data_IF_482045929712
#
_entry.id   IF_482045929712
#
_cell.length_a   1.000
_cell.length_b   1.000
_cell.length_c   1.000
_cell.angle_alpha   90.00
_cell.angle_beta   90.00
_cell.angle_gamma   90.00
#
_symmetry.space_group_name_H-M   'P 1'
#
loop_
_entity.id
_entity.type
_entity.pdbx_description
1 polymer ?
#
# COMPACT_ATOMS: atom_id res chain seq x y z
N UNK A 1 -34.40 54.11 -1.24
CA UNK A 1 -34.95 53.41 -2.13
C UNK A 1 -33.49 53.55 -3.52
N UNK A 2 -33.39 51.77 -3.19
CA UNK A 2 -32.43 51.59 -4.40
C UNK A 2 -32.70 50.14 -4.28
N UNK A 3 -33.50 49.33 -5.24
CA UNK A 3 -34.11 48.36 -5.80
C UNK A 3 -32.15 47.08 -6.01
N UNK A 4 -33.37 46.07 -5.70
CA UNK A 4 -31.87 44.88 -6.10
C UNK A 4 -32.55 44.20 -7.01
N UNK A 5 -31.37 43.78 -7.86
CA UNK A 5 -31.03 42.96 -9.28
C UNK A 5 -32.08 41.75 -8.80
N UNK A 6 -33.60 40.83 -9.82
CA UNK A 6 -33.86 39.77 -9.51
C UNK A 6 -32.72 38.66 -9.82
N UNK A 7 -32.53 37.90 -9.20
CA UNK A 7 -31.82 36.48 -9.45
C UNK A 7 -31.76 35.69 -10.63
N UNK A 8 -30.78 35.34 -10.91
CA UNK A 8 -30.37 34.27 -11.90
C UNK A 8 -31.48 32.99 -11.74
N UNK A 9 -32.36 33.04 -12.99
CA UNK A 9 -33.24 31.41 -13.07
C UNK A 9 -32.16 29.89 -12.53
N UNK A 10 -32.27 29.05 -11.47
CA UNK A 10 -31.81 27.50 -11.62
C UNK A 10 -32.14 27.49 -12.71
N UNK A 11 -30.86 26.90 -13.68
CA UNK A 11 -31.09 25.82 -14.69
C UNK A 11 -31.03 24.20 -14.46
N UNK A 12 -32.03 24.48 -14.27
CA UNK A 12 -32.54 22.49 -14.56
C UNK A 12 -31.21 21.93 -15.55
N UNK A 13 -30.77 21.37 -15.45
CA UNK A 13 -29.59 20.19 -16.25
C UNK A 13 -30.55 19.54 -17.10
N UNK A 14 -31.44 20.15 -18.85
CA UNK A 14 -32.01 19.34 -19.75
C UNK A 14 -30.61 18.66 -20.01
N UNK A 15 -31.10 17.05 -19.75
CA UNK A 15 -30.01 15.80 -20.58
C UNK A 15 -30.82 15.44 -21.58
N UNK A 16 -29.97 15.27 -22.25
CA UNK A 16 -30.70 14.48 -23.68
C UNK A 16 -29.64 13.24 -23.46
N UNK A 17 -30.54 11.91 -23.03
CA UNK A 17 -30.35 10.64 -23.71
C UNK A 17 -31.16 9.73 -23.21
N UNK A 18 -32.12 8.81 -24.10
CA UNK A 18 -32.77 7.94 -24.06
C UNK A 18 -33.60 8.01 -22.86
N UNK A 19 -35.25 8.90 -22.76
CA UNK A 19 -36.17 8.77 -21.49
C UNK A 19 -35.97 8.21 -20.72
N UNK A 20 -34.99 7.73 -19.74
CA UNK A 20 -35.27 6.61 -18.21
C UNK A 20 -36.75 7.36 -17.87
N UNK A 21 -37.61 6.97 -18.08
CA UNK A 21 -38.78 7.56 -16.77
C UNK A 21 -38.79 7.17 -15.41
N UNK A 22 -37.80 8.21 -14.85
CA UNK A 22 -37.76 8.66 -13.63
C UNK A 22 -38.73 8.39 -12.64
N UNK A 23 -40.04 9.09 -13.29
CA UNK A 23 -41.25 8.97 -12.73
C UNK A 23 -41.70 7.65 -12.59
N UNK A 24 -41.59 6.46 -13.47
CA UNK A 24 -41.97 5.38 -13.19
C UNK A 24 -41.03 4.48 -12.32
N UNK A 25 -40.00 4.68 -12.61
CA UNK A 25 -38.88 3.80 -11.34
C UNK A 25 -39.07 4.55 -9.90
N UNK A 26 -38.92 5.65 -9.87
CA UNK A 26 -39.77 5.95 -8.08
C UNK A 26 -41.07 5.52 -7.61
N UNK A 27 -41.89 5.57 -9.35
CA UNK A 27 -42.84 4.91 -8.57
C UNK A 27 -43.00 3.69 -8.11
N UNK A 28 -42.31 2.18 -8.89
CA UNK A 28 -41.81 1.15 -8.80
C UNK A 28 -41.36 1.09 -7.59
N UNK A 29 -40.78 1.81 -7.10
CA UNK A 29 -39.38 1.92 -6.12
C UNK A 29 -41.23 2.11 -4.34
N UNK A 30 -41.69 2.97 -4.65
CA UNK A 30 -41.94 3.68 -3.51
C UNK A 30 -43.11 2.90 -3.18
N UNK A 31 -43.71 1.98 -4.39
CA UNK A 31 -45.15 1.00 -4.27
C UNK A 31 -44.25 -0.43 -4.10
N UNK A 32 -43.06 -0.40 -3.90
CA UNK A 32 -42.15 -1.89 -3.81
C UNK A 32 -43.51 -2.64 -4.55
N UNK A 33 -43.19 -2.33 -6.15
CA UNK A 33 -43.70 -3.32 -7.10
C UNK A 33 -42.58 -4.30 -7.69
N UNK A 34 -43.01 -4.81 -8.35
CA UNK A 34 -41.89 -6.61 -8.79
C UNK A 34 -41.41 -7.15 -7.17
N UNK A 35 -39.83 -7.15 -7.91
CA UNK A 35 -39.06 -7.98 -6.82
C UNK A 35 -37.60 -7.00 -6.43
N UNK A 36 -36.71 -7.31 -5.40
CA UNK A 36 -35.20 -6.57 -4.97
C UNK A 36 -34.34 -6.65 -6.22
N UNK A 37 -34.89 -7.50 -7.34
CA UNK A 37 -33.68 -6.97 -7.89
C UNK A 37 -34.02 -6.14 -9.08
N UNK A 38 -35.38 -6.19 -9.28
CA UNK A 38 -35.63 -4.73 -10.30
C UNK A 38 -35.82 -3.77 -9.35
N UNK A 39 -35.83 -3.53 -8.02
CA UNK A 39 -35.78 -2.55 -7.12
C UNK A 39 -34.01 -2.12 -7.19
N UNK A 40 -33.15 -2.68 -7.08
CA UNK A 40 -31.61 -2.58 -7.29
C UNK A 40 -31.09 -2.11 -8.77
N UNK A 41 -31.81 -2.85 -10.00
CA UNK A 41 -32.17 -2.06 -10.85
C UNK A 41 -32.23 -0.53 -10.96
N UNK A 42 -33.39 -0.48 -10.61
CA UNK A 42 -34.33 0.86 -10.59
C UNK A 42 -33.38 2.25 -10.25
N UNK A 43 -33.36 1.58 -8.94
CA UNK A 43 -31.84 2.88 -7.91
C UNK A 43 -30.54 3.00 -9.36
N UNK A 44 -30.07 2.17 -9.53
CA UNK A 44 -28.72 2.02 -10.25
C UNK A 44 -29.04 2.97 -12.00
N UNK A 45 -30.49 2.77 -12.08
CA UNK A 45 -30.83 3.87 -13.34
C UNK A 45 -31.00 5.04 -12.70
N UNK A 46 -31.60 5.43 -11.51
CA UNK A 46 -32.00 6.28 -11.08
C UNK A 46 -30.53 7.25 -11.06
N UNK A 47 -29.39 6.77 -10.15
CA UNK A 47 -28.31 6.96 -9.99
C UNK A 47 -27.77 7.34 -11.15
N UNK A 48 -27.42 6.74 -12.15
CA UNK A 48 -26.47 7.17 -13.27
C UNK A 48 -28.08 8.53 -13.71
N UNK A 49 -29.26 8.79 -13.91
CA UNK A 49 -29.99 9.93 -13.92
C UNK A 49 -29.33 11.23 -13.45
N UNK A 50 -28.75 11.25 -12.37
CA UNK A 50 -28.44 12.23 -11.55
C UNK A 50 -28.81 12.09 -10.33
N UNK A 51 -29.62 11.32 -9.49
CA UNK A 51 -30.41 11.55 -8.58
C UNK A 51 -29.52 11.21 -7.37
N UNK A 52 -29.24 12.04 -6.56
CA UNK A 52 -28.59 11.26 -5.06
C UNK A 52 -29.78 10.08 -4.36
N UNK A 53 -28.69 9.45 -3.44
CA UNK A 53 -29.33 8.48 -2.72
C UNK A 53 -30.30 9.31 -1.73
N UNK A 54 -30.29 10.43 -1.48
CA UNK A 54 -30.67 11.07 -0.52
C UNK A 54 -32.11 11.51 -1.01
N UNK A 55 -32.21 12.01 -2.39
CA UNK A 55 -33.32 12.16 -3.33
C UNK A 55 -34.18 10.72 -3.36
N UNK A 56 -33.68 9.94 -3.65
CA UNK A 56 -34.32 8.72 -4.13
C UNK A 56 -35.00 8.39 -2.60
N UNK A 57 -34.42 8.70 -1.53
CA UNK A 57 -34.60 8.15 -0.02
C UNK A 57 -35.82 8.96 -0.01
N UNK A 58 -36.06 10.07 0.19
CA UNK A 58 -36.87 11.41 -0.16
C UNK A 58 -38.66 11.20 -0.89
N UNK A 59 -37.99 10.64 -2.03
CA UNK A 59 -39.55 10.33 -3.09
C UNK A 59 -40.09 8.60 -2.93
N UNK A 60 -39.22 7.45 -2.20
CA UNK A 60 -39.68 6.67 -1.78
C UNK A 60 -39.23 5.71 -0.85
N UNK A 61 -38.97 6.10 0.22
CA UNK A 61 -38.88 5.65 1.63
C UNK A 61 -37.64 4.48 1.44
N UNK A 62 -36.51 4.26 0.41
CA UNK A 62 -35.41 3.21 0.76
C UNK A 62 -34.77 3.73 1.16
N UNK A 63 -34.13 3.12 2.24
CA UNK A 63 -32.92 4.17 3.24
C UNK A 63 -31.63 3.86 1.82
N UNK A 64 -30.54 5.00 1.74
CA UNK A 64 -29.33 4.69 1.31
C UNK A 64 -28.40 3.44 1.41
N UNK A 65 -28.72 2.78 2.58
CA UNK A 65 -28.20 1.68 2.79
C UNK A 65 -28.80 0.12 2.11
N UNK A 66 -30.06 0.40 2.03
CA UNK A 66 -31.04 -0.41 1.32
C UNK A 66 -30.65 -0.32 -0.31
N UNK A 67 -30.82 0.37 -0.75
CA UNK A 67 -29.92 0.97 -1.81
C UNK A 67 -28.94 0.17 -2.50
N UNK A 68 -27.77 0.63 -1.58
CA UNK A 68 -26.46 0.02 -2.17
C UNK A 68 -26.65 -1.20 -1.56
N UNK A 69 -27.38 -1.86 -0.77
CA UNK A 69 -27.78 -3.46 -0.86
C UNK A 69 -28.28 -4.15 -2.07
N UNK A 70 -29.63 -3.50 -2.64
CA UNK A 70 -30.21 -4.53 -3.11
C UNK A 70 -29.35 -3.73 -4.56
N UNK A 71 -28.61 -3.10 -5.00
CA UNK A 71 -28.34 -2.81 -6.10
C UNK A 71 -26.62 -3.34 -6.47
N UNK A 72 -25.41 -3.83 -5.46
CA UNK A 72 -24.54 -4.56 -5.43
C UNK A 72 -25.34 -5.92 -5.27
N UNK A 73 -26.12 -6.76 -4.48
CA UNK A 73 -26.93 -8.04 -4.63
C UNK A 73 -27.26 -7.95 -6.43
N UNK A 74 -28.02 -7.43 -6.90
CA UNK A 74 -28.70 -7.50 -8.33
C UNK A 74 -27.37 -7.50 -8.88
N UNK A 75 -26.88 -6.73 -9.26
CA UNK A 75 -25.58 -7.44 -9.92
C UNK A 75 -24.56 -9.04 -9.86
N UNK A 76 -24.14 -9.26 -8.50
CA UNK A 76 -24.12 -10.13 -8.21
C UNK A 76 -25.29 -11.20 -8.64
N UNK A 77 -26.64 -11.14 -8.50
CA UNK A 77 -27.64 -11.79 -9.13
C UNK A 77 -27.47 -12.32 -10.77
N UNK A 78 -27.17 -11.04 -11.30
CA UNK A 78 -26.99 -11.24 -12.90
C UNK A 78 -25.69 -11.86 -13.11
N UNK A 79 -24.49 -11.82 -12.39
CA UNK A 79 -23.51 -12.77 -12.21
C UNK A 79 -23.88 -14.01 -12.46
N UNK A 80 -24.85 -14.63 -11.30
CA UNK A 80 -24.95 -15.95 -11.30
C UNK A 80 -26.21 -16.18 -12.39
N UNK A 81 -26.82 -15.65 -12.56
CA UNK A 81 -27.81 -15.91 -14.11
C UNK A 81 -26.93 -16.42 -15.81
N UNK A 82 -25.58 -15.17 -15.65
CA UNK A 82 -24.98 -15.75 -16.93
C UNK A 82 -24.10 -16.64 -16.61
N UNK A 83 -23.66 -17.37 -15.19
CA UNK A 83 -22.58 -18.13 -15.37
C UNK A 83 -23.62 -19.79 -15.10
N UNK A 84 -24.82 -19.36 -14.94
CA UNK A 84 -25.95 -20.44 -14.91
C UNK A 84 -25.86 -21.36 -13.90
N UNK A 85 -26.47 -20.43 -12.64
CA UNK A 85 -27.16 -21.54 -11.60
C UNK A 85 -28.28 -22.39 -11.61
N UNK A 86 -28.31 -23.48 -10.71
CA UNK A 86 -29.75 -24.50 -10.67
C UNK A 86 -30.74 -23.14 -10.45
N UNK A 87 -31.82 -23.83 -10.72
CA UNK A 87 -33.68 -23.36 -11.11
C UNK A 87 -33.87 -23.21 -9.56
N UNK A 88 -33.40 -24.11 -9.05
CA UNK A 88 -33.62 -23.40 -7.21
C UNK A 88 -32.73 -22.37 -6.29
N UNK A 89 -31.76 -22.35 -6.55
CA UNK A 89 -30.60 -20.94 -6.54
C UNK A 89 -31.42 -19.86 -7.27
N UNK A 90 -31.70 -20.07 -8.70
CA UNK A 90 -32.74 -18.58 -9.02
C UNK A 90 -33.64 -18.64 -8.68
N UNK A 91 -34.72 -19.37 -8.24
CA UNK A 91 -35.98 -19.02 -7.91
C UNK A 91 -35.94 -19.11 -6.39
N UNK A 92 -35.00 -19.09 -5.61
CA UNK A 92 -34.36 -18.55 -4.22
C UNK A 92 -34.07 -17.10 -4.06
N UNK A 93 -33.43 -16.73 -4.96
CA UNK A 93 -32.80 -15.55 -5.01
C UNK A 93 -33.37 -14.32 -5.17
N UNK A 94 -34.53 -14.58 -6.46
CA UNK A 94 -35.34 -14.06 -7.32
C UNK A 94 -36.43 -13.08 -6.29
N UNK A 95 -36.63 -14.13 -5.16
CA UNK A 95 -38.22 -13.72 -4.39
C UNK A 95 -37.02 -13.04 -3.15
N UNK A 96 -36.07 -13.54 -2.46
CA UNK A 96 -35.56 -12.78 -1.18
C UNK A 96 -33.86 -13.11 -1.41
N UNK A 97 -33.04 -12.98 -0.10
CA UNK A 97 -32.00 -13.07 -0.22
C UNK A 97 -30.81 -11.81 -0.70
N UNK A 98 -31.11 -11.09 -0.80
CA UNK A 98 -30.13 -9.75 -1.58
C UNK A 98 -29.20 -9.69 -0.01
N UNK A 99 -30.02 -9.47 1.12
CA UNK A 99 -28.83 -9.26 2.04
C UNK A 99 -27.93 -10.78 2.14
N UNK A 100 -27.88 -11.97 1.77
CA UNK A 100 -26.99 -12.82 1.34
C UNK A 100 -26.52 -12.71 0.34
N UNK A 101 -26.96 -12.40 -0.72
CA UNK A 101 -26.28 -11.85 -2.41
C UNK A 101 -25.13 -10.78 -1.76
N UNK A 102 -25.61 -9.86 -1.12
CA UNK A 102 -24.39 -8.52 -1.04
C UNK A 102 -23.52 -9.01 -0.26
N UNK A 103 -23.18 -10.11 0.85
CA UNK A 103 -21.55 -10.80 1.02
C UNK A 103 -20.87 -11.06 0.06
N UNK A 104 -21.65 -11.89 -1.00
CA UNK A 104 -20.50 -12.66 -2.16
C UNK A 104 -19.96 -11.63 -3.04
N UNK A 105 -20.22 -10.08 -2.57
CA UNK A 105 -19.82 -9.09 -3.94
C UNK A 105 -18.31 -9.38 -4.32
N UNK A 106 -17.51 -9.37 -3.06
CA UNK A 106 -15.86 -9.82 -2.94
C UNK A 106 -15.77 -10.59 -3.78
N UNK A 107 -16.18 -11.54 -4.07
CA UNK A 107 -15.68 -12.88 -4.83
C UNK A 107 -15.91 -12.41 -6.68
N UNK A 108 -15.53 -13.62 -7.29
CA UNK A 108 -15.51 -13.58 -8.86
C UNK A 108 -16.92 -14.17 -9.21
N UNK A 109 -16.99 -14.02 -10.45
CA UNK A 109 -18.68 -14.77 -10.99
C UNK A 109 -18.63 -16.14 -11.09
N UNK A 110 -17.62 -16.73 -11.08
CA UNK A 110 -17.91 -17.99 -10.81
C UNK A 110 -17.43 -18.75 -9.29
N UNK A 111 -17.28 -17.91 -8.35
CA UNK A 111 -16.97 -18.35 -7.11
C UNK A 111 -18.62 -17.39 -6.66
N UNK A 112 -18.73 -16.61 -6.80
CA UNK A 112 -20.65 -16.17 -6.39
C UNK A 112 -21.49 -17.95 -6.81
N UNK A 113 -21.40 -17.91 -8.40
CA UNK A 113 -22.09 -18.69 -8.87
C UNK A 113 -22.07 -19.97 -7.72
N UNK A 114 -20.67 -20.98 -7.18
CA UNK A 114 -20.20 -22.06 -6.49
C UNK A 114 -21.17 -21.61 -5.06
N UNK A 115 -20.82 -20.10 -5.05
CA UNK A 115 -21.32 -20.20 -3.70
C UNK A 115 -22.59 -19.79 -3.35
N UNK A 116 -23.33 -19.27 -3.91
CA UNK A 116 -25.15 -18.94 -4.77
C UNK A 116 -25.30 -20.58 -4.25
N UNK A 117 -25.19 -22.09 -5.10
CA UNK A 117 -25.27 -23.02 -4.81
C UNK A 117 -25.14 -23.48 -3.33
N UNK A 118 -23.90 -23.15 -2.60
CA UNK A 118 -23.66 -23.34 -1.71
C UNK A 118 -24.79 -23.46 -0.37
N UNK A 119 -24.90 -21.90 -0.32
CA UNK A 119 -25.64 -21.22 0.87
C UNK A 119 -27.34 -21.84 0.47
N UNK A 120 -27.66 -22.28 -1.09
CA UNK A 120 -28.95 -23.05 -0.43
C UNK A 120 -28.98 -24.34 -0.54
N UNK A 121 -28.09 -24.64 -0.75
CA UNK A 121 -27.63 -26.32 -0.46
C UNK A 121 -27.51 -26.46 1.15
N UNK A 122 -27.03 -25.58 1.79
CA UNK A 122 -26.95 -25.46 3.60
C UNK A 122 -28.14 -25.06 4.27
N UNK A 123 -29.15 -24.00 3.46
CA UNK A 123 -30.03 -22.77 4.03
C UNK A 123 -29.13 -22.06 4.96
N UNK A 124 -28.27 -21.33 4.32
CA UNK A 124 -27.45 -19.99 5.34
C UNK A 124 -28.14 -18.64 5.25
N UNK A 125 -28.32 -18.14 5.65
CA UNK A 125 -28.63 -16.95 6.13
C UNK A 125 -27.43 -15.69 5.74
N UNK A 126 -27.69 -14.47 5.78
CA UNK A 126 -26.64 -13.68 5.25
C UNK A 126 -25.69 -13.47 6.09
N UNK A 127 -25.24 -14.22 7.40
CA UNK A 127 -24.41 -14.47 8.06
C UNK A 127 -23.42 -15.19 7.94
N UNK A 128 -24.34 -16.34 7.85
CA UNK A 128 -23.50 -17.89 6.93
C UNK A 128 -22.84 -17.25 5.76
N UNK A 129 -23.15 -16.21 4.88
CA UNK A 129 -22.86 -15.98 3.46
C UNK A 129 -21.87 -15.21 3.54
N UNK A 130 -21.91 -14.04 4.85
CA UNK A 130 -20.87 -13.32 5.02
C UNK A 130 -19.43 -14.63 5.36
N UNK A 131 -19.66 -15.37 6.37
CA UNK A 131 -18.66 -16.52 6.73
C UNK A 131 -17.85 -17.66 5.40
N UNK A 132 -18.94 -17.61 4.29
CA UNK A 132 -18.95 -18.07 3.45
C UNK A 132 -17.75 -17.55 2.16
N UNK A 133 -18.27 -16.07 2.42
CA UNK A 133 -17.71 -15.49 1.27
C UNK A 133 -15.88 -14.80 1.96
N UNK A 134 -15.64 -14.93 2.69
CA UNK A 134 -14.53 -14.57 3.57
C UNK A 134 -13.42 -16.01 3.43
N UNK A 135 -14.78 -17.08 3.67
CA UNK A 135 -13.59 -18.31 3.54
C UNK A 135 -13.36 -18.01 1.71
N UNK A 136 -13.92 -18.27 1.25
CA UNK A 136 -13.41 -18.97 -0.32
C UNK A 136 -12.48 -17.53 -0.68
N UNK A 137 -13.16 -16.66 -0.48
CA UNK A 137 -12.01 -15.26 -0.90
C UNK A 137 -10.45 -15.23 -0.44
N UNK A 138 -10.65 -16.23 0.81
CA UNK A 138 -9.07 -16.28 1.81
C UNK A 138 -8.40 -17.64 0.79
N UNK A 139 -9.27 -18.41 0.95
CA UNK A 139 -8.66 -19.63 -0.02
C UNK A 139 -8.32 -19.69 -1.26
N UNK A 140 -8.90 -18.50 -2.25
CA UNK A 140 -8.80 -18.58 -3.42
C UNK A 140 -7.25 -17.75 -3.87
N UNK A 141 -6.72 -16.74 -3.06
CA UNK A 141 -5.98 -16.36 -2.58
C UNK A 141 -4.22 -17.34 -3.00
N UNK A 142 -4.61 -18.62 -2.58
CA UNK A 142 -3.47 -19.35 -3.02
C UNK A 142 -4.11 -19.82 -4.19
N UNK A 143 -2.17 -20.34 -4.93
CA UNK A 143 -2.09 -20.88 -6.20
C UNK A 143 -2.30 -22.21 -6.15
N UNK A 144 -2.60 -22.81 -5.12
CA UNK A 144 -3.19 -24.71 -5.22
C UNK A 144 -3.50 -24.88 -4.01
N UNK A 145 -4.85 -25.47 -3.76
CA UNK A 145 -5.49 -26.18 -2.54
C UNK A 145 -4.77 -26.87 -1.43
N UNK A 146 -5.10 -26.35 0.30
CA UNK A 146 -4.00 -27.42 1.11
C UNK A 146 -4.16 -28.76 0.42
N UNK A 147 -3.93 -29.62 0.68
CA UNK A 147 -3.62 -31.24 0.85
C UNK A 147 -4.68 -31.48 1.96
N UNK A 148 -5.88 -32.11 1.04
CA UNK A 148 -7.44 -32.67 1.51
C UNK A 148 -8.11 -31.49 0.97
N UNK A 149 -8.10 -30.73 0.92
CA UNK A 149 -8.93 -29.56 0.54
C UNK A 149 -9.28 -29.17 -0.85
N UNK A 150 -10.36 -29.29 -1.73
CA UNK A 150 -10.62 -28.81 -2.65
C UNK A 150 -10.86 -26.61 -2.72
N UNK A 151 -11.46 -26.92 -4.17
CA UNK A 151 -11.84 -25.21 -4.39
C UNK A 151 -13.28 -25.17 -4.32
N UNK A 152 -13.98 -26.24 -3.87
CA UNK A 152 -15.46 -26.02 -3.27
C UNK A 152 -15.86 -25.33 -2.31
N UNK A 153 -16.54 -24.73 -2.24
CA UNK A 153 -17.18 -23.21 -1.30
C UNK A 153 -17.01 -24.39 0.03
N UNK A 154 -17.71 -25.51 0.59
CA UNK A 154 -17.62 -26.21 1.70
C UNK A 154 -16.38 -26.74 1.95
N UNK A 155 -15.46 -26.78 1.65
CA UNK A 155 -14.01 -27.38 1.71
C UNK A 155 -13.09 -26.05 2.03
N UNK A 156 -13.72 -24.75 1.26
CA UNK A 156 -12.83 -23.72 1.81
C UNK A 156 -13.10 -23.23 3.00
N UNK A 157 -14.33 -23.48 3.43
CA UNK A 157 -14.93 -23.08 5.00
C UNK A 157 -14.10 -24.05 5.59
N UNK A 158 -14.55 -25.24 5.50
CA UNK A 158 -14.18 -26.49 6.23
C UNK A 158 -12.77 -26.22 6.58
N UNK A 159 -11.42 -25.83 5.51
CA UNK A 159 -10.21 -25.42 5.83
C UNK A 159 -9.82 -24.06 6.96
N UNK A 160 -11.00 -23.53 6.57
CA UNK A 160 -10.83 -22.16 7.65
C UNK A 160 -11.06 -22.94 9.14
N UNK A 161 -12.29 -23.59 9.31
CA UNK A 161 -12.08 -24.36 10.79
C UNK A 161 -11.17 -25.36 11.15
N UNK A 162 -11.15 -25.93 10.10
CA UNK A 162 -9.71 -26.96 10.56
C UNK A 162 -8.66 -25.92 10.76
N UNK A 163 -7.71 -25.28 9.91
CA UNK A 163 -6.73 -23.90 10.77
C UNK A 163 -7.18 -23.46 12.00
N UNK A 164 -8.49 -22.82 12.28
CA UNK A 164 -8.42 -22.59 13.33
C UNK A 164 -8.62 -23.19 14.47
N UNK A 165 -9.02 -24.53 14.55
CA UNK A 165 -9.35 -25.66 15.31
C UNK A 165 -7.45 -26.10 15.87
N UNK A 166 -6.41 -25.49 14.81
CA UNK A 166 -4.93 -26.27 14.82
C UNK A 166 -4.59 -25.10 15.79
N UNK A 167 -4.83 -23.77 15.92
CA UNK A 167 -4.67 -22.84 16.80
C UNK A 167 -5.25 -22.22 17.88
N UNK A 168 -6.05 -23.46 18.24
CA UNK A 168 -6.72 -23.30 19.79
C UNK A 168 -6.42 -24.46 20.53
N UNK A 169 -5.98 -23.97 21.68
CA UNK A 169 -5.40 -25.44 23.03
C UNK A 169 -6.51 -25.94 23.65
N UNK A 170 -7.78 -25.08 23.85
CA UNK A 170 -8.50 -25.34 24.38
C UNK A 170 -9.69 -26.62 23.62
N UNK A 171 -10.01 -27.17 24.44
CA UNK A 171 -10.58 -28.74 24.39
C UNK A 171 -11.48 -28.23 23.62
N UNK A 172 -12.93 -27.33 24.29
CA UNK A 172 -14.31 -27.32 24.07
C UNK A 172 -14.43 -26.50 22.97
N UNK A 173 -13.99 -24.95 22.45
CA UNK A 173 -13.66 -24.38 21.18
C UNK A 173 -12.62 -25.22 20.27
N UNK A 174 -11.77 -25.84 20.72
CA UNK A 174 -11.47 -27.19 19.09
C UNK A 174 -12.34 -27.70 18.90
N UNK A 175 -13.03 -28.18 20.16
CA UNK A 175 -14.43 -29.55 19.44
C UNK A 175 -15.25 -29.00 19.04
N UNK A 176 -15.58 -27.35 19.06
CA UNK A 176 -16.43 -26.77 18.28
C UNK A 176 -16.40 -26.48 16.99
N UNK A 177 -14.82 -25.96 16.97
CA UNK A 177 -14.32 -25.69 15.50
C UNK A 177 -14.49 -26.77 14.72
N UNK A 178 -14.03 -28.13 14.94
CA UNK A 178 -13.93 -29.31 14.28
C UNK A 178 -15.40 -29.70 14.49
N UNK A 179 -16.54 -29.57 14.89
CA UNK A 179 -17.92 -30.07 14.58
C UNK A 179 -18.12 -28.95 13.02
N UNK A 180 -18.09 -27.87 13.01
CA UNK A 180 -18.33 -27.03 11.98
C UNK A 180 -17.75 -26.91 11.16
N UNK A 181 -16.27 -27.47 10.82
CA UNK A 181 -15.45 -28.20 10.21
C UNK A 181 -16.30 -28.90 9.15
N UNK A 182 -16.49 -30.38 9.92
CA UNK A 182 -17.55 -31.37 9.52
C UNK A 182 -18.34 -31.29 8.55
N UNK A 183 -19.58 -29.95 9.45
CA UNK A 183 -20.53 -29.61 8.75
C UNK A 183 -20.73 -29.25 7.20
N UNK A 184 -19.47 -28.41 7.18
CA UNK A 184 -19.11 -28.24 6.01
C UNK A 184 -18.33 -28.70 4.76
N UNK A 185 -17.60 -29.69 5.06
CA UNK A 185 -16.77 -30.07 4.73
C UNK A 185 -17.33 -30.95 3.36
N UNK A 186 -17.00 -30.81 2.32
CA UNK A 186 -17.72 -31.83 0.61
C UNK A 186 -16.88 -32.37 0.30
N UNK A 187 -15.55 -32.98 0.45
CA UNK A 187 -15.07 -33.80 0.23
C UNK A 187 -14.58 -35.08 1.21
N UNK A 188 -14.53 -36.37 0.97
CA UNK A 188 -14.40 -37.22 2.10
C UNK A 188 -12.84 -36.39 3.02
N UNK A 189 -12.14 -36.39 1.57
CA UNK A 189 -10.57 -36.32 2.49
C UNK A 189 -10.24 -35.10 3.52
N UNK A 190 -11.18 -34.34 2.85
CA UNK A 190 -11.31 -32.79 3.82
C UNK A 190 -11.95 -32.87 5.16
N UNK A 191 -12.79 -34.27 5.07
CA UNK A 191 -13.66 -34.65 6.70
C UNK A 191 -12.69 -35.54 7.35
N UNK A 192 -11.65 -36.20 6.44
CA UNK A 192 -10.68 -37.04 7.35
C UNK A 192 -9.36 -35.92 7.62
N UNK A 193 -9.20 -35.13 7.04
CA UNK A 193 -8.00 -33.70 7.56
C UNK A 193 -8.51 -33.45 8.81
N UNK A 194 -10.06 -33.12 9.34
CA UNK A 194 -10.65 -32.46 10.24
C UNK A 194 -10.68 -33.91 11.13
N UNK A 195 -11.17 -34.89 10.69
CA UNK A 195 -10.91 -35.93 11.77
C UNK A 195 -10.34 -36.15 12.48
N UNK A 196 -9.07 -36.05 12.13
CA UNK A 196 -7.77 -36.44 12.36
C UNK A 196 -6.94 -34.99 13.62
N UNK A 197 -8.04 -34.37 13.60
CA UNK A 197 -7.86 -33.34 14.48
C UNK A 197 -8.38 -34.04 16.32
N UNK A 198 -9.28 -35.09 15.97
CA UNK A 198 -9.52 -35.76 17.10
C UNK A 198 -8.60 -36.78 17.43
N UNK A 199 -8.07 -37.17 16.97
CA UNK A 199 -6.82 -38.28 17.55
C UNK A 199 -5.57 -37.41 17.82
N UNK A 200 -5.26 -36.84 17.06
CA UNK A 200 -4.09 -35.61 16.64
C UNK A 200 -3.96 -35.25 18.01
N UNK A 201 -2.40 -35.54 18.88
CA UNK A 201 -1.85 -35.53 19.90
C UNK A 201 -1.88 -33.66 19.88
N UNK A 202 -2.39 -33.63 20.84
CA UNK A 202 -2.19 -32.15 22.11
C UNK A 202 -1.07 -31.91 21.58
N UNK A 203 -0.68 -30.59 21.32
CA UNK A 203 0.37 -29.78 21.50
C UNK A 203 1.97 -30.32 20.87
N UNK A 204 1.73 -30.84 19.45
CA UNK A 204 3.22 -30.64 18.73
C UNK A 204 2.69 -29.58 17.85
N UNK A 205 2.94 -28.21 18.66
CA UNK A 205 3.09 -26.60 18.27
C UNK A 205 4.39 -26.70 18.44
N UNK A 206 5.27 -27.48 17.36
CA UNK A 206 6.65 -27.03 16.70
C UNK A 206 6.12 -25.39 16.36
N UNK A 207 7.01 -24.97 17.53
CA UNK A 207 6.52 -23.40 17.68
C UNK A 207 6.82 -22.61 16.54
N UNK A 208 5.88 -21.88 16.05
CA UNK A 208 6.45 -21.54 14.08
C UNK A 208 7.39 -20.98 14.73
N UNK A 209 8.85 -21.06 13.22
CA UNK A 209 9.38 -20.18 13.65
C UNK A 209 9.40 -18.69 13.38
N UNK A 210 10.13 -17.55 14.86
CA UNK A 210 9.64 -16.75 14.39
C UNK A 210 9.76 -16.14 12.61
N UNK A 211 8.88 -14.97 13.04
CA UNK A 211 8.86 -14.20 11.61
C UNK A 211 10.16 -13.77 11.99
N UNK A 212 11.08 -13.98 10.32
CA UNK A 212 11.94 -12.81 10.17
C UNK A 212 11.94 -11.67 9.97
N UNK A 213 12.47 -10.80 11.08
CA UNK A 213 12.45 -9.38 11.04
C UNK A 213 12.89 -8.84 9.26
N UNK A 214 11.87 -8.57 8.34
CA UNK A 214 12.45 -8.41 7.16
C UNK A 214 11.71 -7.24 6.84
N UNK A 215 12.89 -6.17 6.47
CA UNK A 215 12.08 -4.86 5.74
C UNK A 215 12.86 -4.24 4.70
N UNK A 216 11.95 -3.64 3.71
CA UNK A 216 11.86 -2.88 2.91
C UNK A 216 12.12 -1.78 2.80
N UNK A 217 12.94 -0.93 2.11
CA UNK A 217 13.20 0.51 1.72
C UNK A 217 11.67 0.68 0.98
N UNK A 218 11.13 2.01 1.86
CA UNK A 218 10.37 2.64 0.58
C UNK A 218 10.29 2.94 -0.31
N UNK A 219 9.93 3.16 -1.54
CA UNK A 219 9.82 3.65 -2.70
C UNK A 219 10.49 5.25 -2.75
N UNK A 220 10.11 5.88 -1.75
CA UNK A 220 10.18 7.35 -2.07
C UNK A 220 11.55 7.41 -1.20
N UNK A 221 12.18 6.43 0.08
CA UNK A 221 13.64 6.30 0.49
C UNK A 221 14.92 5.85 -0.50
N UNK A 222 15.82 7.06 -0.58
CA UNK A 222 16.83 6.64 -1.17
C UNK A 222 17.64 6.18 -0.39
N UNK A 223 18.65 4.99 -0.92
CA UNK A 223 19.40 4.34 0.07
C UNK A 223 20.56 5.09 0.54
N UNK A 224 21.27 5.44 1.48
CA UNK A 224 22.60 6.01 1.92
C UNK A 224 23.88 6.09 1.13
N UNK A 225 24.21 6.48 0.37
CA UNK A 225 25.89 6.74 -0.28
C UNK A 225 27.14 6.58 0.52
N UNK A 226 27.72 5.56 0.06
CA UNK A 226 28.98 5.48 0.79
C UNK A 226 30.24 5.99 0.00
N UNK A 227 30.60 7.04 0.58
CA UNK A 227 31.63 8.21 -0.39
C UNK A 227 33.05 8.01 0.18
N UNK A 228 33.94 8.02 -0.24
CA UNK A 228 35.39 7.65 0.05
C UNK A 228 36.22 9.00 0.60
N UNK A 229 36.68 9.22 1.34
CA UNK A 229 37.20 10.25 2.16
C UNK A 229 38.54 10.33 1.96
N UNK A 230 39.22 11.51 1.49
CA UNK A 230 40.49 11.67 1.02
C UNK A 230 41.11 12.14 2.17
N UNK A 231 40.68 13.04 3.05
CA UNK A 231 41.25 13.20 4.52
C UNK A 231 40.75 14.78 5.08
N UNK A 232 41.85 15.85 6.05
CA UNK A 232 41.27 17.02 5.93
C UNK A 232 42.22 17.84 5.44
N UNK A 233 41.76 18.90 5.18
CA UNK A 233 42.74 20.40 4.31
C UNK A 233 43.58 20.58 5.94
N UNK A 234 45.55 21.03 5.41
CA UNK A 234 45.57 21.26 3.90
C UNK A 234 45.83 19.72 3.31
N UNK A 235 45.80 19.52 1.95
CA UNK A 235 45.60 18.52 1.41
C UNK A 235 46.49 18.76 -0.29
N UNK A 236 47.23 17.87 -0.68
CA UNK A 236 47.92 17.95 -2.31
C UNK A 236 47.55 17.55 -3.10
N UNK A 237 47.51 17.85 -4.14
CA UNK A 237 47.31 16.85 -5.35
C UNK A 237 47.31 15.23 -4.93
N UNK A 238 48.46 14.93 -4.47
CA UNK A 238 48.74 13.46 -4.67
C UNK A 238 47.73 12.45 -3.68
N UNK A 239 47.45 13.36 -2.72
CA UNK A 239 46.42 12.80 -1.53
C UNK A 239 45.17 12.61 -2.23
N UNK A 240 44.90 13.97 -3.01
CA UNK A 240 43.59 13.50 -4.11
C UNK A 240 43.42 12.28 -4.70
N UNK A 241 45.07 11.90 -5.66
CA UNK A 241 44.68 11.11 -6.52
C UNK A 241 45.31 9.26 -5.90
N UNK A 242 45.36 9.51 -4.78
CA UNK A 242 45.49 8.04 -3.58
C UNK A 242 44.35 7.67 -3.65
N UNK A 243 43.02 8.50 -3.60
CA UNK A 243 41.39 7.89 -3.71
C UNK A 243 41.32 7.32 -4.94
N UNK A 244 41.15 6.05 -5.28
CA UNK A 244 40.79 5.82 -6.77
C UNK A 244 39.21 5.41 -6.95
N UNK A 245 38.91 5.85 -7.63
CA UNK A 245 37.28 5.85 -8.24
C UNK A 245 36.35 4.71 -7.49
N UNK A 246 34.80 5.04 -6.77
CA UNK A 246 34.66 4.13 -6.31
C UNK A 246 33.55 3.27 -7.18
N UNK A 247 33.76 1.60 -7.23
CA UNK A 247 32.59 1.08 -7.74
C UNK A 247 31.33 0.50 -6.65
N UNK A 248 30.23 0.56 -7.24
CA UNK A 248 29.10 0.24 -6.29
C UNK A 248 28.34 -0.77 -7.44
N UNK A 249 27.82 -1.93 -6.87
CA UNK A 249 27.65 -2.94 -7.20
C UNK A 249 26.37 -3.57 -6.70
N UNK A 250 25.44 -3.85 -7.72
CA UNK A 250 24.19 -4.48 -7.06
C UNK A 250 23.14 -3.37 -6.89
N UNK A 251 21.87 -4.21 -6.16
CA UNK A 251 21.06 -3.53 -6.03
C UNK A 251 20.88 -2.61 -4.50
N UNK A 252 21.88 -3.22 -3.91
CA UNK A 252 21.99 -2.83 -2.31
C UNK A 252 23.40 -1.63 -2.47
N UNK A 253 23.56 -1.39 -3.51
CA UNK A 253 25.30 -0.28 -3.85
C UNK A 253 26.30 -1.15 -3.02
N UNK A 254 27.19 -1.68 -3.12
CA UNK A 254 27.89 -2.57 -2.16
C UNK A 254 29.25 -2.25 -3.05
N UNK A 255 30.10 -1.80 -1.76
CA UNK A 255 31.55 -1.03 -1.99
C UNK A 255 32.25 -1.84 -1.39
N UNK A 256 33.77 -2.59 -3.03
CA UNK A 256 34.41 -3.48 -2.11
C UNK A 256 35.44 -2.34 -1.90
N UNK A 257 35.69 -2.37 -0.58
CA UNK A 257 37.06 -1.51 -0.61
C UNK A 257 38.54 -2.21 -0.93
N UNK A 258 39.28 -1.11 -0.86
CA UNK A 258 40.96 -1.01 -1.01
C UNK A 258 41.44 -1.69 0.16
N UNK A 259 42.39 -2.14 0.43
CA UNK A 259 43.02 -1.97 2.03
C UNK A 259 43.33 -0.75 2.05
N UNK A 260 43.22 0.11 3.02
CA UNK A 260 43.26 1.18 3.70
C UNK A 260 42.18 2.48 3.73
N UNK A 261 41.28 2.23 2.72
CA UNK A 261 40.44 3.50 2.24
C UNK A 261 39.27 3.74 3.40
N UNK A 262 38.95 4.67 3.50
CA UNK A 262 38.28 5.28 4.63
C UNK A 262 36.47 6.27 4.12
N UNK A 263 35.61 5.95 4.91
CA UNK A 263 34.41 6.15 4.00
C UNK A 263 33.45 6.54 5.04
N UNK A 264 32.24 7.62 4.46
CA UNK A 264 31.45 7.93 5.31
C UNK A 264 29.84 7.99 4.02
N UNK A 265 28.80 7.37 5.27
CA UNK A 265 27.62 7.20 4.42
C UNK A 265 27.04 8.72 4.50
N UNK A 266 26.89 8.79 3.86
CA UNK A 266 26.06 10.11 3.48
C UNK A 266 24.66 9.86 3.06
N UNK A 267 23.39 10.48 3.43
CA UNK A 267 21.79 10.33 2.82
C UNK A 267 21.96 10.49 1.30
N UNK A 268 20.85 9.55 0.77
CA UNK A 268 20.35 9.34 -0.58
C UNK A 268 20.05 10.74 -1.23
N UNK A 269 20.10 12.08 -0.77
CA UNK A 269 20.53 13.86 -1.62
C UNK A 269 20.18 13.49 -3.05
N UNK A 270 19.33 14.19 -3.61
CA UNK A 270 19.95 13.79 -5.23
C UNK A 270 21.50 14.30 -6.01
N UNK A 271 21.54 15.39 -5.09
CA UNK A 271 22.94 15.86 -5.68
C UNK A 271 24.09 15.08 -5.26
N UNK A 272 23.74 13.92 -4.32
CA UNK A 272 24.89 13.18 -3.98
C UNK A 272 24.76 11.31 -4.88
N UNK A 273 23.65 11.63 -5.29
CA UNK A 273 23.26 10.25 -6.01
C UNK A 273 23.79 10.56 -7.84
N UNK A 274 23.76 11.63 -8.20
CA UNK A 274 23.90 12.44 -9.52
C UNK A 274 25.62 12.36 -9.64
N UNK A 275 25.88 12.28 -8.87
CA UNK A 275 27.60 12.66 -8.88
C UNK A 275 28.32 11.25 -9.51
N UNK A 276 29.53 11.28 -10.05
CA UNK A 276 29.72 10.14 -11.13
C UNK A 276 30.84 9.61 -9.75
N UNK A 277 31.79 10.67 -9.61
CA UNK A 277 33.11 10.77 -9.10
C UNK A 277 33.03 11.52 -7.74
N UNK A 278 32.16 10.94 -6.73
CA UNK A 278 32.31 11.99 -5.52
C UNK A 278 33.38 11.47 -4.61
N UNK A 279 33.96 12.46 -3.98
CA UNK A 279 34.89 12.28 -3.02
C UNK A 279 34.73 13.45 -1.72
N UNK A 280 35.00 12.79 -0.23
CA UNK A 280 34.84 13.64 0.91
C UNK A 280 36.28 14.47 1.25
N UNK A 281 36.04 15.48 1.61
CA UNK A 281 37.25 16.62 1.93
C UNK A 281 36.59 16.77 3.23
N UNK A 282 37.58 16.68 4.49
CA UNK A 282 37.16 17.74 5.89
C UNK A 282 37.71 18.84 5.82
N UNK A 283 37.32 19.93 6.53
CA UNK A 283 37.97 21.10 6.76
C UNK A 283 36.92 22.04 7.73
N UNK A 284 37.36 22.60 8.56
CA UNK A 284 37.05 23.70 9.47
C UNK A 284 36.21 24.62 8.12
N UNK A 285 34.95 25.43 8.78
CA UNK A 285 34.06 26.27 7.93
C UNK A 285 34.74 28.04 8.04
N UNK A 286 36.17 28.51 8.32
CA UNK A 286 36.86 29.34 8.60
C UNK A 286 37.37 29.11 6.91
N UNK A 287 37.92 28.11 6.93
CA UNK A 287 38.91 27.73 5.34
C UNK A 287 37.71 27.78 4.25
N UNK A 288 36.89 28.33 3.86
CA UNK A 288 35.61 28.30 3.08
C UNK A 288 35.57 29.81 2.43
N UNK A 289 35.83 30.50 1.55
CA UNK A 289 35.20 31.76 0.56
C UNK A 289 34.61 32.89 1.71
N UNK A 290 33.66 32.16 1.94
CA UNK A 290 32.27 32.95 2.35
C UNK A 290 32.19 32.16 4.06
N UNK A 291 32.65 33.03 5.16
CA UNK A 291 32.35 32.47 6.21
C UNK A 291 31.29 33.47 6.92
N UNK A 292 30.33 32.69 6.95
CA UNK A 292 29.29 32.82 8.09
C UNK A 292 29.72 33.02 9.45
N UNK A 293 28.88 34.43 10.21
CA UNK A 293 29.29 34.51 11.26
C UNK A 293 29.54 33.59 12.42
N UNK A 294 29.75 32.31 12.43
CA UNK A 294 29.04 31.61 13.35
C UNK A 294 30.74 31.21 13.58
N UNK A 295 30.81 30.35 14.80
CA UNK A 295 32.08 29.67 15.68
C UNK A 295 32.98 28.49 13.97
N UNK A 296 33.79 28.49 14.02
CA UNK A 296 34.64 27.65 13.31
C UNK A 296 33.88 26.44 13.49
N UNK A 297 33.80 25.39 13.12
CA UNK A 297 33.06 24.01 13.08
C UNK A 297 33.80 23.07 11.92
N UNK A 298 34.35 21.63 12.12
CA UNK A 298 34.25 20.65 11.23
C UNK A 298 33.22 20.54 10.57
N UNK A 299 33.36 20.56 8.89
CA UNK A 299 32.36 20.55 7.83
C UNK A 299 33.05 19.97 6.96
N UNK A 300 31.70 18.95 6.60
CA UNK A 300 32.27 17.90 5.17
C UNK A 300 31.84 18.26 4.20
N UNK A 301 33.08 18.26 2.78
CA UNK A 301 33.02 19.04 1.79
C UNK A 301 32.90 17.88 0.85
N UNK A 302 31.64 17.76 0.01
CA UNK A 302 31.53 16.46 -0.98
C UNK A 302 32.03 17.19 -2.46
N UNK A 303 33.15 16.55 -3.15
CA UNK A 303 33.17 17.09 -4.87
C UNK A 303 32.99 16.40 -5.18
N UNK A 304 32.53 16.61 -6.80
CA UNK A 304 33.29 15.48 -7.64
C UNK A 304 33.48 15.80 -8.55
N UNK A 305 34.80 14.74 -8.98
CA UNK A 305 35.66 14.57 -9.53
C UNK A 305 35.82 14.99 -10.59
N UNK A 306 34.72 14.59 -11.40
CA UNK A 306 34.02 14.19 -12.88
C UNK A 306 33.58 15.71 -13.57
N UNK A 307 33.47 16.79 -11.96
CA UNK A 307 33.07 18.32 -12.77
C UNK A 307 34.03 19.42 -13.04
N UNK A 308 35.02 19.24 -13.74
CA UNK A 308 35.70 20.16 -14.15
C UNK A 308 35.72 21.26 -14.84
N UNK A 309 34.44 21.45 -15.62
CA UNK A 309 33.89 22.44 -16.60
C UNK A 309 33.64 23.84 -15.79
N UNK A 310 33.84 24.70 -15.90
CA UNK A 310 33.72 26.55 -14.86
C UNK A 310 32.59 26.18 -15.41
N UNK A 311 31.74 27.28 -13.88
CA UNK A 311 30.75 27.66 -14.09
C UNK A 311 30.34 28.56 -13.02
N UNK A 312 29.61 29.97 -13.06
CA UNK A 312 30.00 30.57 -12.66
C UNK A 312 29.03 31.08 -11.43
N UNK A 313 28.23 29.60 -10.77
CA UNK A 313 27.58 30.04 -10.12
C UNK A 313 27.88 28.53 -8.94
N UNK A 314 29.21 28.24 -9.24
CA UNK A 314 29.83 26.81 -8.45
C UNK A 314 31.52 27.30 -7.80
N UNK A 315 31.38 26.29 -7.02
CA UNK A 315 32.80 26.72 -6.34
C UNK A 315 33.47 24.87 -6.70
N UNK A 316 34.93 25.26 -6.38
CA UNK A 316 35.87 24.44 -7.25
C UNK A 316 36.82 23.60 -6.32
N UNK A 317 37.39 22.67 -6.74
CA UNK A 317 38.76 22.84 -5.69
C UNK A 317 39.92 22.66 -7.04
N UNK A 318 40.73 23.34 -6.44
CA UNK A 318 41.95 23.93 -7.34
C UNK A 318 43.19 23.74 -6.58
N UNK A 319 43.93 23.46 -7.15
CA UNK A 319 45.66 23.80 -6.77
C UNK A 319 46.13 25.05 -6.24
N UNK A 320 46.56 25.54 -5.64
CA UNK A 320 46.96 26.37 -5.55
C UNK A 320 48.47 26.80 -4.48
N UNK A 321 49.95 26.82 -4.75
CA UNK A 321 50.73 27.11 -3.93
C UNK A 321 50.74 25.66 -3.42
N UNK A 322 50.87 24.28 -4.13
CA UNK A 322 51.11 23.10 -3.31
C UNK A 322 49.94 22.68 -2.71
N UNK A 323 49.06 23.17 -2.41
CA UNK A 323 47.73 23.08 -1.56
C UNK A 323 46.77 23.00 -2.79
N UNK A 324 45.31 22.07 -1.79
CA UNK A 324 44.16 21.60 -2.42
C UNK A 324 43.40 23.01 -1.71
N UNK A 325 42.66 24.00 -2.51
CA UNK A 325 41.89 24.90 -1.77
C UNK A 325 40.33 25.08 -2.75
N UNK A 326 39.30 25.85 -2.21
CA UNK A 326 37.84 25.91 -2.62
C UNK A 326 37.68 27.16 -2.62
N UNK A 327 37.92 27.77 -4.43
CA UNK A 327 37.71 28.48 -4.77
C UNK A 327 36.19 28.83 -5.67
N UNK A 328 35.41 30.49 -5.84
CA UNK A 328 34.68 30.47 -6.77
C UNK A 328 35.66 31.60 -7.94
N UNK A 329 35.06 31.71 -8.71
CA UNK A 329 35.66 32.50 -9.91
C UNK A 329 34.59 32.99 -10.61
N UNK A 330 34.54 34.42 -10.69
CA UNK A 330 33.38 35.10 -11.46
C UNK A 330 33.70 34.87 -12.74
N UNK A 331 34.45 34.95 -13.89
CA UNK A 331 34.94 34.76 -14.76
C UNK A 331 35.77 33.58 -14.91
N UNK A 332 35.10 33.05 -16.37
CA UNK A 332 36.53 31.19 -16.65
C UNK A 332 37.97 31.83 -16.52
N UNK A 333 38.43 31.18 -15.30
CA UNK A 333 39.71 31.31 -15.06
C UNK A 333 40.38 30.34 -15.80
N UNK A 334 42.15 30.68 -16.40
CA UNK A 334 42.92 30.04 -16.65
C UNK A 334 43.66 28.92 -15.88
N UNK A 335 42.92 28.21 -15.13
CA UNK A 335 43.48 27.08 -14.11
C UNK A 335 42.92 25.64 -14.19
N UNK A 336 43.43 25.25 -13.69
CA UNK A 336 42.98 23.26 -14.19
C UNK A 336 41.96 23.08 -13.03
N UNK A 337 40.89 22.88 -12.94
CA UNK A 337 38.97 22.12 -11.80
C UNK A 337 39.83 20.83 -11.53
N UNK A 338 40.09 20.49 -10.12
CA UNK A 338 40.41 19.25 -10.06
C UNK A 338 38.81 18.68 -9.54
N UNK A 339 37.54 19.25 -9.63
CA UNK A 339 36.53 18.75 -9.05
C UNK A 339 35.25 20.25 -8.97
N UNK A 340 33.80 20.04 -8.77
CA UNK A 340 33.10 20.88 -8.50
C UNK A 340 32.71 20.69 -7.05
N UNK A 341 32.19 21.63 -5.91
CA UNK A 341 32.01 21.26 -4.89
C UNK A 341 30.58 21.42 -4.85
N UNK A 342 29.39 19.84 -4.41
CA UNK A 342 28.19 19.87 -4.84
C UNK A 342 27.09 19.57 -3.29
N UNK A 343 28.33 19.52 -2.13
CA UNK A 343 27.66 19.93 -0.77
C UNK A 343 28.31 20.40 -0.11
N UNK A 344 28.10 21.15 1.26
CA UNK A 344 28.48 21.12 2.18
C UNK A 344 28.15 20.82 3.46
N UNK A 345 28.21 19.95 4.18
CA UNK A 345 27.57 19.56 5.19
C UNK A 345 28.07 19.51 6.46
N UNK A 346 27.63 20.41 7.46
CA UNK A 346 27.72 20.78 9.13
C UNK A 346 27.25 19.45 9.81
N UNK A 347 28.27 18.94 10.83
CA UNK A 347 27.91 18.32 12.29
C UNK A 347 26.39 18.58 12.05
N UNK A 348 25.79 17.04 12.44
CA UNK A 348 24.62 17.37 12.90
C UNK A 348 24.29 17.80 14.06
N UNK A 349 23.49 18.80 14.38
CA UNK A 349 22.88 19.71 15.44
C UNK A 349 22.46 18.59 16.58
N UNK A 350 22.84 18.66 17.90
CA UNK A 350 22.95 17.58 18.60
C UNK A 350 21.96 18.74 19.78
N UNK A 351 20.49 18.56 19.58
CA UNK A 351 20.07 19.88 20.62
C UNK A 351 19.86 19.12 21.75
N UNK A 352 20.60 19.18 23.40
CA UNK A 352 20.27 18.79 24.27
C UNK A 352 20.20 17.29 24.60
N UNK A 353 20.86 16.52 24.99
CA UNK A 353 20.96 14.37 25.10
C UNK A 353 19.77 14.73 26.46
N UNK A 354 20.27 15.44 26.94
CA UNK A 354 18.81 15.31 28.09
C UNK A 354 17.28 15.39 27.91
N UNK A 355 16.94 15.91 26.67
CA UNK A 355 16.14 15.92 25.79
C UNK A 355 15.33 14.60 24.79
N UNK A 356 16.21 14.05 24.72
CA UNK A 356 16.47 12.61 23.91
C UNK A 356 15.61 11.14 24.66
N UNK A 357 15.75 11.68 25.93
CA UNK A 357 15.19 10.46 26.85
C UNK A 357 13.48 10.63 27.32
N UNK A 358 13.39 11.53 27.20
CA UNK A 358 11.50 12.16 27.76
C UNK A 358 11.05 12.50 26.42
N UNK A 359 10.46 11.23 25.69
CA UNK A 359 9.62 10.94 24.69
C UNK A 359 8.08 11.84 24.52
N UNK A 360 7.41 12.09 26.02
CA UNK A 360 6.17 12.40 26.41
C UNK A 360 6.03 13.59 27.03
N UNK A 361 6.81 14.45 26.83
CA UNK A 361 6.33 16.31 26.80
C UNK A 361 5.12 16.16 25.13
N UNK A 362 3.73 16.11 25.58
CA UNK A 362 3.06 16.67 24.29
C UNK A 362 2.90 17.96 24.52
N UNK A 363 3.36 19.13 23.73
CA UNK A 363 3.07 20.22 24.16
C UNK A 363 1.74 20.56 24.22
N UNK A 364 1.73 21.22 25.58
CA UNK A 364 -0.02 22.00 25.65
C UNK A 364 -0.44 23.02 24.81
#
# INVERSE_FOLDING_TARGET
MTEVPPGSPESHPQTNSEQINAEDLLNLLRRKERNWVEWGKACQQLQKAGYSSQVIFEETGFEPIQQNQVMVASQVYTSLITVGVSDEVRSRFETSGSDSLYELRILTQEERAAAAEFLVARNLNSEGAHEVAKAIKTFSRRSRPPEGFTNHPGDAVAYQYWKLAKQHNDLQERSRLIARGLMFAHTQQARQQIEELLTGAFGSTQRPAPRLPIYRLEAEEDLPRLLPVVGSLPLTIADLNQVPKTDYTGAFSIVKGLREQTFVAVPGWQVVLKAQDPVVILCHSNQLPIQQNNKPEEILLIIDRSQQQWDGDSYFLVEESGQLEIKWFPDSPDVSFLGRLILVLRPKKILDEALSQDVWQIDE
#
